data_IF_570124900332
#
_entry.id   IF_570124900332
#
_cell.length_a   1.000
_cell.length_b   1.000
_cell.length_c   1.000
_cell.angle_alpha   90.00
_cell.angle_beta   90.00
_cell.angle_gamma   90.00
#
_symmetry.space_group_name_H-M   'P 1'
#
loop_
_entity.id
_entity.type
_entity.pdbx_description
1 polymer ?
#
# COMPACT_ATOMS: atom_id res chain seq x y z
N UNK A 1 -8.67 5.30 12.72
CA UNK A 1 -7.24 4.68 12.32
C UNK A 1 -7.50 3.81 11.57
N UNK A 2 -6.53 3.82 10.54
CA UNK A 2 -7.01 2.94 9.34
C UNK A 2 -6.12 2.33 8.70
N UNK A 3 -4.70 2.41 9.68
CA UNK A 3 -3.65 1.39 9.05
C UNK A 3 -2.91 1.58 10.63
N UNK A 4 -1.78 0.66 11.03
CA UNK A 4 -0.85 0.83 12.11
C UNK A 4 0.54 -0.18 11.31
N UNK A 5 1.78 0.42 11.92
CA UNK A 5 2.89 -0.29 11.28
C UNK A 5 4.09 -0.02 12.74
N UNK A 6 4.62 -0.86 12.78
CA UNK A 6 5.94 -1.09 13.49
C UNK A 6 7.07 -1.26 12.93
N UNK A 7 7.99 -0.07 13.38
CA UNK A 7 9.49 0.21 12.80
C UNK A 7 10.54 -0.68 13.39
N UNK A 8 10.32 -0.67 14.75
CA UNK A 8 11.23 -1.58 15.61
C UNK A 8 10.36 -1.61 16.61
N UNK A 9 10.68 -2.41 17.79
CA UNK A 9 9.81 -2.77 19.43
C UNK A 9 9.29 -1.57 19.64
N UNK A 10 9.72 -0.33 19.82
CA UNK A 10 9.36 0.74 20.73
C UNK A 10 8.75 1.72 19.12
N UNK A 11 8.81 1.82 18.59
CA UNK A 11 8.55 3.05 17.24
C UNK A 11 7.16 2.35 16.50
N UNK A 12 6.37 2.97 16.67
CA UNK A 12 4.76 2.57 15.93
C UNK A 12 4.46 4.20 15.17
N UNK A 13 3.69 3.47 14.09
CA UNK A 13 3.27 4.71 13.52
C UNK A 13 1.74 3.89 13.07
N UNK A 14 0.75 5.30 13.82
CA UNK A 14 -0.97 4.99 13.33
C UNK A 14 -1.15 5.81 12.27
N UNK A 15 -1.97 5.38 11.42
CA UNK A 15 -2.20 6.78 10.64
C UNK A 15 -4.18 6.77 10.25
N UNK A 16 -5.20 7.66 9.87
CA UNK A 16 -6.17 7.61 9.54
C UNK A 16 -6.69 8.99 8.58
N UNK A 17 -8.19 8.82 8.53
CA UNK A 17 -8.57 10.03 7.98
C UNK A 17 -8.21 11.20 7.76
N UNK A 18 -8.50 11.93 7.24
CA UNK A 18 -8.20 13.86 7.32
C UNK A 18 -8.93 14.09 8.74
N UNK A 19 -8.39 14.78 9.40
CA UNK A 19 -8.81 14.99 10.85
C UNK A 19 -7.54 16.86 11.18
N UNK A 20 -8.61 18.02 11.58
CA UNK A 20 -8.40 19.47 10.82
C UNK A 20 -7.17 19.96 10.02
N UNK A 21 -7.54 19.23 8.67
CA UNK A 21 -6.95 19.65 7.29
C UNK A 21 -5.70 18.87 6.71
N UNK A 22 -5.33 17.84 7.28
CA UNK A 22 -4.56 16.97 7.20
C UNK A 22 -4.46 15.47 7.24
N UNK A 23 -4.06 14.13 6.84
CA UNK A 23 -4.24 13.20 6.98
C UNK A 23 -3.80 12.52 8.99
N UNK A 24 -4.69 12.34 9.61
CA UNK A 24 -4.59 12.02 11.03
C UNK A 24 -3.46 11.04 11.28
N UNK A 25 -2.12 11.19 11.86
CA UNK A 25 -1.02 10.54 12.15
C UNK A 25 -0.58 10.60 13.45
N UNK A 26 -0.03 9.40 14.18
CA UNK A 26 0.15 9.46 15.47
C UNK A 26 1.50 8.23 15.73
N UNK A 27 2.01 8.26 16.72
CA UNK A 27 3.40 8.18 16.28
C UNK A 27 3.55 7.57 18.32
N UNK A 28 3.91 6.43 18.31
CA UNK A 28 4.35 6.01 19.64
C UNK A 28 6.07 5.72 19.78
N UNK A 29 6.58 5.89 20.75
CA UNK A 29 8.30 5.49 20.95
C UNK A 29 8.31 4.90 22.44
N UNK A 30 7.43 3.65 22.86
CA UNK A 30 7.16 3.86 23.99
C UNK A 30 6.63 2.19 23.54
N UNK A 31 6.38 1.38 22.53
CA UNK A 31 5.76 0.08 22.17
C UNK A 31 4.27 -0.07 22.42
N UNK A 32 3.79 1.46 21.85
CA UNK A 32 2.47 1.43 21.81
C UNK A 32 1.24 1.97 23.30
N UNK A 33 2.46 2.45 24.34
CA UNK A 33 2.01 2.85 25.25
C UNK A 33 1.28 4.08 25.17
N UNK A 34 1.97 4.78 24.67
CA UNK A 34 1.47 6.29 24.32
C UNK A 34 1.56 6.57 23.06
N UNK A 35 0.79 7.96 22.56
CA UNK A 35 0.84 7.97 21.34
C UNK A 35 0.77 9.78 20.97
N UNK A 36 1.68 10.22 20.17
CA UNK A 36 1.31 11.74 19.89
C UNK A 36 1.06 11.94 18.62
N UNK A 37 0.13 12.62 18.52
CA UNK A 37 -0.38 13.36 17.19
C UNK A 37 0.78 14.12 16.61
N UNK A 38 1.35 13.85 15.64
CA UNK A 38 2.08 14.59 14.24
C UNK A 38 1.22 16.09 13.65
N UNK A 39 1.62 17.01 14.14
CA UNK A 39 0.36 17.98 13.55
C UNK A 39 0.54 18.09 12.06
N UNK A 40 -0.59 19.11 11.59
CA UNK A 40 -0.20 19.55 10.26
C UNK A 40 1.07 20.51 9.97
N UNK A 41 1.39 20.61 8.75
CA UNK A 41 2.33 21.58 8.22
C UNK A 41 2.35 21.34 6.52
N UNK A 42 3.47 22.02 6.26
CA UNK A 42 4.22 22.43 5.16
C UNK A 42 5.50 22.47 4.63
N UNK A 43 5.58 22.32 3.35
CA UNK A 43 7.08 22.77 3.09
C UNK A 43 7.56 21.73 3.48
N UNK A 44 7.50 20.27 3.30
CA UNK A 44 8.47 18.84 4.18
C UNK A 44 8.73 18.65 5.36
N UNK A 45 7.74 19.55 5.93
CA UNK A 45 7.68 19.91 7.68
C UNK A 45 6.08 19.00 7.55
N UNK A 46 6.35 18.17 9.21
CA UNK A 46 5.42 17.41 9.64
C UNK A 46 3.86 17.07 8.17
N UNK A 47 3.23 17.04 8.77
CA UNK A 47 2.31 16.21 7.99
C UNK A 47 1.35 17.01 6.68
N UNK A 48 1.80 17.09 5.73
CA UNK A 48 0.91 18.03 4.74
C UNK A 48 -0.77 17.76 4.46
N UNK A 49 -0.97 19.16 4.15
CA UNK A 49 -2.27 19.28 4.10
C UNK A 49 -3.09 18.70 3.37
N UNK A 50 -4.16 17.90 3.71
CA UNK A 50 -5.33 16.80 2.42
C UNK A 50 -5.99 17.67 1.76
N UNK A 51 -5.88 17.29 0.36
CA UNK A 51 -6.61 17.81 -0.76
C UNK A 51 -8.28 17.12 -0.54
N UNK A 52 -8.90 18.33 -1.76
CA UNK A 52 -10.57 18.03 -1.34
C UNK A 52 -10.85 16.46 -1.60
N UNK A 53 -11.52 16.05 -0.24
CA UNK A 53 -12.52 14.78 -0.94
C UNK A 53 -10.65 13.45 -0.60
N UNK A 54 -9.62 13.75 -0.25
CA UNK A 54 -8.78 13.22 -0.02
C UNK A 54 -9.09 12.26 1.26
N UNK A 55 -8.49 11.14 1.64
CA UNK A 55 -9.10 9.61 2.21
C UNK A 55 -7.80 9.19 2.28
N UNK A 56 -7.67 8.19 3.87
CA UNK A 56 -7.40 6.99 4.03
C UNK A 56 -7.78 5.79 3.83
N UNK A 57 -7.94 4.78 2.65
CA UNK A 57 -8.25 3.39 2.67
C UNK A 57 -7.58 2.39 3.75
N UNK A 58 -9.04 2.13 4.48
CA UNK A 58 -8.47 1.03 5.03
C UNK A 58 -8.61 -0.37 4.41
N UNK A 59 -7.95 -0.32 3.34
CA UNK A 59 -7.56 -1.17 2.59
C UNK A 59 -7.12 -2.20 3.17
N UNK A 60 -6.80 -3.67 4.48
CA UNK A 60 -6.43 -4.11 4.80
C UNK A 60 -5.11 -4.37 5.61
N UNK A 61 -4.85 -2.95 6.21
CA UNK A 61 -3.44 -2.07 6.89
C UNK A 61 -2.32 -2.18 5.42
N UNK A 62 -3.05 -2.25 4.05
CA UNK A 62 -2.35 -1.78 3.08
C UNK A 62 -1.56 -0.08 2.51
N UNK A 63 -2.28 0.63 3.12
CA UNK A 63 -2.06 2.11 3.21
C UNK A 63 -1.31 2.48 3.74
N UNK A 64 0.09 1.52 4.40
CA UNK A 64 1.37 1.48 5.71
C UNK A 64 2.44 0.80 5.10
N UNK A 65 3.29 1.28 4.50
CA UNK A 65 4.65 0.36 4.54
C UNK A 65 6.27 1.17 4.98
N UNK A 66 6.75 0.34 4.89
CA UNK A 66 8.11 0.80 5.64
C UNK A 66 9.45 0.16 5.55
N UNK A 67 10.80 0.83 5.57
CA UNK A 67 11.72 -0.13 5.23
C UNK A 67 12.99 0.68 6.20
N UNK A 68 13.63 0.33 7.18
CA UNK A 68 14.50 0.87 8.34
C UNK A 68 13.28 2.52 8.26
N UNK A 69 14.14 3.05 8.42
CA UNK A 69 13.65 4.66 8.99
C UNK A 69 12.45 5.23 7.83
N UNK A 70 12.50 4.90 6.74
CA UNK A 70 11.84 4.91 5.97
C UNK A 70 10.12 4.62 5.89
N UNK A 71 9.30 5.76 5.38
CA UNK A 71 7.68 5.14 6.08
C UNK A 71 6.82 6.04 4.89
N UNK A 72 6.14 4.77 4.24
CA UNK A 72 5.24 5.52 2.96
C UNK A 72 3.42 5.79 4.33
N UNK A 73 2.56 6.12 3.60
CA UNK A 73 1.77 6.29 3.28
C UNK A 73 0.80 6.22 2.64
N UNK A 74 -0.44 6.35 1.50
CA UNK A 74 -1.14 5.71 0.71
C UNK A 74 -3.24 6.51 1.21
N UNK A 75 -3.06 7.55 -0.19
CA UNK A 75 -4.56 8.18 0.23
C UNK A 75 -5.64 7.68 -1.25
N UNK A 76 -6.44 7.80 -1.10
CA UNK A 76 -7.34 8.01 -2.30
C UNK A 76 -8.66 9.10 -1.98
N UNK A 77 -9.72 8.48 -2.71
CA UNK A 77 -10.49 9.61 -3.31
C UNK A 77 -10.47 10.38 -3.99
N UNK A 78 -10.77 11.65 -3.54
CA UNK A 78 -10.87 13.18 -4.41
C UNK A 78 -9.60 13.23 -4.85
N UNK A 79 -8.46 12.66 -4.05
CA UNK A 79 -7.16 12.84 -4.81
C UNK A 79 -6.35 11.62 -4.18
N UNK A 80 -5.38 10.99 -4.77
CA UNK A 80 -4.53 10.06 -4.37
C UNK A 80 -2.68 10.11 -4.69
N UNK A 81 -2.39 10.24 -3.58
CA UNK A 81 -1.23 10.55 -2.83
C UNK A 81 -0.32 9.45 -2.33
N UNK A 82 0.97 9.71 -2.60
CA UNK A 82 2.13 8.46 -1.59
C UNK A 82 2.53 9.78 -0.51
N UNK A 83 2.70 9.72 1.05
CA UNK A 83 2.97 10.60 2.12
C UNK A 83 4.73 9.33 2.26
N UNK A 84 5.73 10.36 1.68
CA UNK A 84 6.77 9.64 2.21
C UNK A 84 7.35 10.05 3.79
N UNK A 85 8.14 9.81 4.46
CA UNK A 85 8.54 9.89 5.69
C UNK A 85 9.93 9.56 5.69
N UNK A 86 11.44 10.09 5.74
CA UNK A 86 12.43 9.35 5.99
C UNK A 86 13.37 9.62 7.51
N UNK A 87 12.28 10.03 7.85
CA UNK A 87 12.79 10.45 9.60
C UNK A 87 11.68 9.77 10.31
N UNK A 88 11.41 8.36 10.44
CA UNK A 88 10.68 8.02 11.16
C UNK A 88 8.96 8.29 11.57
N UNK A 89 8.46 8.89 10.44
CA UNK A 89 7.01 9.43 10.31
C UNK A 89 6.99 10.86 11.15
N UNK A 90 7.94 11.21 11.10
CA UNK A 90 8.12 13.03 11.93
C UNK A 90 7.77 14.04 10.64
N UNK A 91 8.28 14.09 9.47
CA UNK A 91 8.07 14.75 8.46
C UNK A 91 7.68 14.44 7.51
N UNK A 92 7.15 14.30 6.58
CA UNK A 92 6.58 13.89 5.36
C UNK A 92 6.23 15.00 4.09
N UNK A 93 6.80 14.51 2.70
CA UNK A 93 6.53 14.87 2.11
C UNK A 93 5.36 13.97 0.98
N UNK A 94 4.51 15.00 0.38
CA UNK A 94 3.41 14.17 -0.51
C UNK A 94 3.55 14.33 -2.22
N UNK A 95 3.81 13.06 -2.52
CA UNK A 95 3.60 13.02 -4.03
C UNK A 95 2.14 12.61 -4.56
N UNK A 96 1.81 13.24 -5.76
CA UNK A 96 0.65 12.80 -6.79
C UNK A 96 1.15 11.44 -7.09
N UNK A 97 -0.35 11.00 -7.18
CA UNK A 97 -0.09 9.54 -8.22
C UNK A 97 -1.15 9.55 -9.34
N UNK A 98 0.25 8.76 -10.32
CA UNK A 98 -0.78 9.11 -12.10
C UNK A 98 -2.16 8.19 -11.84
N UNK A 99 -2.93 7.66 -10.65
CA UNK A 99 -3.65 6.72 -10.42
C UNK A 99 -5.08 7.23 -10.96
N UNK A 100 -5.83 6.53 -11.33
CA UNK A 100 -7.13 7.02 -11.47
C UNK A 100 -7.68 7.66 -10.16
N UNK A 101 -8.47 8.71 -9.58
CA UNK A 101 -9.09 9.60 -9.12
C UNK A 101 -9.45 10.24 -8.86
N UNK A 102 -10.32 11.40 -7.82
CA UNK A 102 -10.88 12.20 -8.18
C UNK A 102 -12.71 12.01 -8.04
N UNK A 103 -13.09 10.76 -7.67
CA UNK A 103 -14.27 10.55 -7.00
C UNK A 103 -14.02 9.68 -5.55
N UNK A 104 -15.30 9.07 -5.13
CA UNK A 104 -15.16 9.18 -3.56
C UNK A 104 -14.50 7.63 -3.50
N UNK A 105 -14.88 6.77 -4.44
CA UNK A 105 -14.29 5.11 -4.46
C UNK A 105 -12.43 5.10 -5.02
N UNK A 106 -12.00 6.09 -5.93
CA UNK A 106 -11.14 5.85 -6.48
C UNK A 106 -9.64 6.52 -5.98
N UNK A 107 -8.50 5.85 -6.43
CA UNK A 107 -7.02 5.92 -5.73
C UNK A 107 -6.89 4.71 -5.63
N UNK A 108 -5.61 4.87 -4.77
CA UNK A 108 -4.85 4.10 -4.12
C UNK A 108 -5.63 3.19 -3.14
N UNK A 109 -5.55 1.89 -3.47
CA UNK A 109 -5.89 0.86 -1.99
C UNK A 109 -4.74 0.32 -1.73
N UNK A 110 -4.07 -0.03 -1.89
CA UNK A 110 -2.82 -1.03 -1.50
C UNK A 110 -1.75 -0.38 -2.31
N UNK A 111 -0.51 -0.11 -1.15
CA UNK A 111 1.15 -0.40 -1.48
C UNK A 111 2.05 -1.17 -1.02
N UNK A 112 3.23 -1.80 -1.77
CA UNK A 112 4.08 -2.29 -0.86
C UNK A 112 6.02 -1.65 -1.16
N UNK A 113 6.75 -1.69 -0.40
CA UNK A 113 7.98 -1.58 -0.89
C UNK A 113 9.10 -3.06 -0.80
N UNK A 114 9.61 -3.15 -1.74
CA UNK A 114 10.70 -4.33 -1.95
C UNK A 114 11.89 -3.57 -1.22
N UNK A 115 12.35 -2.15 -1.15
CA UNK A 115 13.35 -1.97 -0.66
C UNK A 115 12.91 -0.45 -0.21
N UNK A 116 13.76 0.22 0.00
CA UNK A 116 13.94 2.17 -0.11
C UNK A 116 13.64 2.78 -0.86
N UNK A 117 13.77 2.10 -2.36
CA UNK A 117 13.72 2.75 -3.94
C UNK A 117 12.31 2.41 -4.56
N UNK A 118 12.35 0.57 -4.50
CA UNK A 118 11.61 0.54 -5.16
C UNK A 118 10.20 -0.26 -4.98
N UNK A 119 9.11 0.67 -5.11
CA UNK A 119 7.62 0.39 -4.62
C UNK A 119 6.52 0.32 -5.59
N UNK A 120 5.26 -0.27 -4.89
CA UNK A 120 4.33 -0.70 -5.69
C UNK A 120 3.18 0.16 -5.04
N UNK A 121 2.02 0.82 -6.11
CA UNK A 121 0.91 1.11 -5.63
C UNK A 121 0.07 0.10 -6.49
N UNK A 122 -1.38 -0.15 -5.96
CA UNK A 122 -2.25 -0.69 -6.16
C UNK A 122 -3.87 0.07 -6.28
N UNK A 123 -4.44 0.44 -7.25
CA UNK A 123 -5.79 1.16 -7.08
C UNK A 123 -6.48 1.06 -8.13
N UNK A 124 -7.38 2.02 -8.39
CA UNK A 124 -8.35 2.01 -9.35
C UNK A 124 -9.58 2.22 -9.25
N UNK A 125 -10.18 2.20 -9.14
CA UNK A 125 -12.08 2.32 -8.52
C UNK A 125 -13.10 1.28 -8.16
N UNK A 126 -13.13 1.34 -6.95
CA UNK A 126 -13.68 0.02 -6.10
C UNK A 126 -15.06 0.27 -6.79
N UNK A 127 -15.81 1.35 -7.55
CA UNK A 127 -16.70 1.02 -7.77
C UNK A 127 -17.58 -0.01 -9.39
N UNK A 128 -16.36 0.13 -9.97
CA UNK A 128 -15.81 -0.05 -11.14
C UNK A 128 -14.62 -1.11 -11.66
N UNK A 129 -15.04 -2.25 -10.62
CA UNK A 129 -13.83 -3.63 -10.26
C UNK A 129 -13.15 -3.89 -11.42
N UNK A 130 -14.20 -3.91 -12.61
CA UNK A 130 -13.33 -4.48 -13.75
C UNK A 130 -12.59 -3.44 -14.59
N UNK A 131 -12.67 -2.20 -14.26
CA UNK A 131 -11.78 -1.33 -15.02
C UNK A 131 -11.07 -1.32 -14.44
N UNK A 132 -9.68 -1.21 -15.04
CA UNK A 132 -8.42 -1.58 -15.01
C UNK A 132 -7.59 -0.62 -15.56
N UNK A 133 -8.02 0.71 -16.21
CA UNK A 133 -7.34 2.40 -16.39
C UNK A 133 -6.91 2.86 -14.98
N UNK A 134 -5.69 2.91 -15.35
CA UNK A 134 -4.74 3.95 -14.35
C UNK A 134 -4.60 3.09 -13.26
N UNK A 135 -4.61 2.09 -12.90
CA UNK A 135 -4.43 0.90 -11.11
C UNK A 135 -3.43 1.08 -11.10
N UNK A 136 -2.37 0.97 -11.45
CA UNK A 136 -0.63 0.29 -10.86
C UNK A 136 0.36 1.30 -10.81
N UNK A 137 0.99 1.87 -10.15
CA UNK A 137 2.14 2.60 -10.47
C UNK A 137 3.30 2.13 -9.71
N UNK A 138 4.73 2.70 -10.15
CA UNK A 138 5.80 2.38 -9.50
C UNK A 138 6.77 2.70 -9.63
N UNK A 139 7.63 3.39 -8.80
CA UNK A 139 8.79 3.50 -8.26
C UNK A 139 9.82 3.04 -7.99
N UNK A 140 11.01 3.80 -8.53
CA UNK A 140 12.59 2.89 -8.29
C UNK A 140 13.66 4.61 -7.57
N UNK A 141 12.80 5.43 -7.10
CA UNK A 141 13.09 6.29 -6.49
C UNK A 141 12.81 6.54 -4.74
N UNK A 142 12.28 5.75 -4.60
CA UNK A 142 11.13 5.60 -3.06
C UNK A 142 10.29 6.52 -2.96
N UNK A 143 9.40 6.59 -4.20
CA UNK A 143 8.44 7.43 -4.31
C UNK A 143 8.10 8.90 -5.08
N UNK A 144 9.49 9.45 -4.40
CA UNK A 144 9.85 10.78 -5.21
C UNK A 144 9.08 11.14 -6.57
N UNK A 145 9.08 9.98 -7.51
CA UNK A 145 8.86 9.86 -8.86
C UNK A 145 7.72 8.74 -8.59
N UNK A 146 6.52 8.43 -9.74
CA UNK A 146 5.71 6.99 -10.14
C UNK A 146 4.94 7.09 -11.42
N UNK A 147 5.02 6.26 -11.96
CA UNK A 147 5.29 5.67 -13.08
C UNK A 147 3.97 4.77 -13.91
N UNK A 148 3.05 5.34 -14.16
CA UNK A 148 2.10 4.02 -14.45
C UNK A 148 2.53 2.41 -15.36
N UNK A 149 2.05 1.89 -14.76
CA UNK A 149 2.51 0.36 -15.49
C UNK A 149 1.38 -0.52 -15.21
N UNK A 150 1.03 -1.61 -16.49
CA UNK A 150 -0.15 -2.32 -16.40
C UNK A 150 -1.19 -1.48 -17.01
N UNK A 151 -1.45 -0.57 -17.42
CA UNK A 151 -2.59 0.50 -18.21
C UNK A 151 -3.44 -0.55 -19.24
N UNK A 152 -4.50 -0.75 -18.68
CA UNK A 152 -5.56 -1.29 -19.33
C UNK A 152 -5.31 -2.69 -19.38
N UNK A 153 -3.96 -3.23 -18.58
CA UNK A 153 -3.63 -5.03 -18.57
C UNK A 153 -3.62 -5.95 -17.51
N UNK A 154 -4.12 -6.73 -17.46
CA UNK A 154 -3.80 -7.45 -15.91
C UNK A 154 -4.92 -7.52 -15.06
N UNK A 155 -4.90 -7.83 -13.67
CA UNK A 155 -5.50 -8.07 -12.79
C UNK A 155 -6.75 -6.56 -12.60
N UNK A 156 -8.24 -7.10 -12.24
CA UNK A 156 -8.94 -6.12 -12.51
C UNK A 156 -8.53 -5.51 -10.41
N UNK A 157 -10.24 -5.27 -9.65
CA UNK A 157 -9.56 -4.70 -8.36
C UNK A 157 -8.58 -5.97 -7.46
N UNK A 158 -8.05 -5.14 -6.48
CA UNK A 158 -7.33 -6.07 -5.95
C UNK A 158 -7.02 -4.93 -4.37
N UNK A 159 -7.24 -6.14 -3.54
CA UNK A 159 -7.47 -5.12 -1.85
C UNK A 159 -5.88 -4.99 -1.12
N UNK A 160 -5.21 -5.90 -1.66
CA UNK A 160 -3.84 -6.67 -1.46
C UNK A 160 -2.73 -6.59 -2.19
N UNK A 161 -0.88 -5.81 -2.47
CA UNK A 161 -0.44 -6.23 -3.06
C UNK A 161 0.88 -6.28 -2.20
N UNK A 162 1.39 -7.73 -2.15
CA UNK A 162 2.52 -7.67 -1.82
C UNK A 162 3.89 -7.77 -2.28
N UNK A 163 5.14 -7.79 -2.40
CA UNK A 163 6.55 -8.31 -3.15
C UNK A 163 6.74 -9.46 -2.29
N UNK A 164 7.29 -10.53 -2.63
CA UNK A 164 7.66 -11.59 -1.66
C UNK A 164 9.01 -11.10 -1.21
N UNK A 165 9.61 -11.25 0.04
CA UNK A 165 10.60 -11.48 0.21
C UNK A 165 11.79 -12.33 -0.27
N UNK A 166 13.03 -11.42 -0.18
CA UNK A 166 14.02 -12.38 -1.03
C UNK A 166 14.11 -12.50 -2.53
N UNK A 167 13.45 -12.30 -2.95
CA UNK A 167 12.97 -11.85 -4.60
C UNK A 167 13.82 -10.60 -5.23
N UNK A 168 14.71 -9.87 -5.00
CA UNK A 168 14.92 -9.02 -5.21
C UNK A 168 13.71 -7.91 -6.18
N UNK A 169 12.86 -7.56 -5.27
CA UNK A 169 11.39 -6.57 -6.00
C UNK A 169 11.24 -7.30 -7.13
N UNK A 170 11.27 -9.04 -7.47
CA UNK A 170 10.84 -8.88 -8.85
C UNK A 170 9.54 -10.26 -8.90
N UNK A 171 9.27 -10.66 -7.46
CA UNK A 171 7.85 -11.34 -7.20
C UNK A 171 7.29 -10.46 -6.16
N UNK A 172 5.90 -10.61 -6.69
CA UNK A 172 4.41 -10.22 -5.95
C UNK A 172 3.47 -11.11 -6.07
N UNK A 173 2.40 -10.90 -4.78
CA UNK A 173 0.85 -11.39 -4.79
C UNK A 173 0.26 -10.45 -5.21
N UNK A 174 -0.97 -10.13 -6.09
CA UNK A 174 -2.01 -9.39 -6.04
C UNK A 174 -3.33 -10.48 -5.36
N UNK A 175 -3.87 -9.93 -4.17
CA UNK A 175 -4.89 -10.39 -3.67
C UNK A 175 -6.65 -9.50 -3.58
N UNK A 176 -7.34 -10.39 -3.76
CA UNK A 176 -8.66 -9.78 -3.65
C UNK A 176 -10.25 -10.50 -4.05
N UNK A 177 -10.82 -9.41 -3.98
CA UNK A 177 -12.18 -9.88 -4.48
C UNK A 177 -12.76 -8.68 -5.47
N UNK A 178 -13.33 -9.37 -6.70
CA UNK A 178 -13.71 -11.20 -6.90
C UNK A 178 -12.68 -11.64 -7.43
N UNK A 179 -11.32 -11.27 -7.73
CA UNK A 179 -10.59 -11.22 -8.47
C UNK A 179 -9.89 -12.69 -7.99
N UNK A 180 -9.41 -13.31 -7.36
CA UNK A 180 -8.39 -14.05 -6.41
C UNK A 180 -7.09 -13.44 -5.93
N UNK A 181 -5.70 -14.64 -6.78
CA UNK A 181 -4.68 -14.16 -7.13
C UNK A 181 -3.92 -14.65 -7.31
N UNK A 182 -3.34 -12.81 -7.81
CA UNK A 182 -2.18 -13.14 -9.08
C UNK A 182 -1.18 -13.31 -8.46
N UNK A 183 -0.18 -13.55 -9.86
CA UNK A 183 1.10 -13.01 -9.28
C UNK A 183 1.84 -12.35 -10.09
N UNK A 184 3.09 -11.96 -10.18
CA UNK A 184 3.95 -11.23 -11.20
C UNK A 184 5.62 -11.85 -10.86
N UNK A 185 6.36 -11.93 -11.68
CA UNK A 185 7.86 -12.53 -11.65
C UNK A 185 8.74 -11.57 -12.31
N UNK A 186 8.05 -10.46 -12.60
CA UNK A 186 8.87 -9.20 -13.35
C UNK A 186 8.81 -7.83 -12.61
N UNK A 187 8.19 -7.45 -11.79
CA UNK A 187 8.31 -6.69 -10.71
C UNK A 187 7.13 -5.77 -10.52
N UNK A 188 5.86 -6.79 -11.00
CA UNK A 188 4.73 -6.35 -11.50
C UNK A 188 4.24 -5.55 -12.71
N UNK A 189 5.00 -6.17 -13.79
CA UNK A 189 4.61 -5.47 -15.19
C UNK A 189 3.90 -6.23 -15.83
N UNK A 190 3.94 -7.61 -15.81
CA UNK A 190 3.17 -9.00 -15.68
C UNK A 190 2.30 -9.87 -15.31
N UNK A 191 1.40 -10.15 -15.25
CA UNK A 191 0.38 -10.84 -14.38
C UNK A 191 0.11 -12.15 -14.18
N UNK A 192 0.18 -13.18 -14.25
CA UNK A 192 -0.64 -14.79 -13.79
C UNK A 192 -1.30 -14.74 -13.19
N UNK A 193 -2.29 -15.31 -13.69
CA UNK A 193 -3.46 -15.31 -12.42
C UNK A 193 -3.65 -17.40 -12.54
N UNK A 194 -3.73 -17.47 -10.84
CA UNK A 194 -3.36 -18.53 -10.10
C UNK A 194 -4.19 -18.68 -9.35
N UNK A 195 -5.61 -18.20 -8.80
CA UNK A 195 -6.79 -18.56 -8.66
C UNK A 195 -7.97 -17.97 -8.19
N UNK A 196 -8.96 -18.84 -8.41
CA UNK A 196 -10.01 -17.78 -8.21
C UNK A 196 -10.76 -17.16 -6.67
N UNK A 197 -9.70 -18.55 -5.81
CA UNK A 197 -10.26 -18.27 -4.18
C UNK A 197 -10.00 -16.93 -3.60
N UNK A 198 -10.98 -15.78 -3.27
CA UNK A 198 -11.03 -14.33 -2.72
C UNK A 198 -10.61 -14.44 -1.46
N UNK A 199 -9.93 -13.70 -1.44
CA UNK A 199 -9.48 -12.97 -0.01
C UNK A 199 -9.43 -11.45 0.50
N UNK A 200 -8.96 -10.93 1.26
CA UNK A 200 -8.63 -9.77 1.74
C UNK A 200 -7.41 -8.67 1.72
N UNK A 201 -6.94 -9.97 2.73
CA UNK A 201 -5.44 -9.31 3.34
C UNK A 201 -4.27 -10.61 2.78
N UNK A 202 -3.14 -10.31 2.66
CA UNK A 202 -2.08 -11.12 2.29
C UNK A 202 -0.61 -10.90 3.09
N UNK A 203 0.17 -11.64 3.58
CA UNK A 203 1.55 -11.18 4.28
C UNK A 203 2.21 -12.91 3.85
N UNK A 204 3.75 -12.93 3.08
CA UNK A 204 4.49 -13.62 2.90
C UNK A 204 5.01 -13.93 4.22
N UNK A 205 5.34 -14.92 4.76
CA UNK A 205 6.43 -15.21 5.45
C UNK A 205 8.18 -14.78 5.61
N UNK A 206 8.57 -13.88 6.47
CA UNK A 206 9.62 -13.64 6.38
C UNK A 206 10.86 -13.65 5.43
N UNK A 207 10.93 -15.26 5.23
CA UNK A 207 11.93 -15.91 4.56
C UNK A 207 10.93 -15.54 2.82
N UNK A 208 9.73 -15.46 3.04
CA UNK A 208 8.87 -15.49 1.12
C UNK A 208 8.83 -17.07 1.19
N UNK A 209 8.79 -17.95 2.05
CA UNK A 209 8.86 -19.24 2.13
C UNK A 209 7.44 -19.82 1.49
N UNK A 210 6.22 -19.01 1.87
CA UNK A 210 4.64 -19.01 1.79
C UNK A 210 3.93 -17.50 1.99
N UNK A 211 2.85 -17.40 1.30
CA UNK A 211 1.91 -16.15 1.50
C UNK A 211 0.85 -16.87 2.36
N UNK A 212 0.04 -16.25 3.27
CA UNK A 212 -0.49 -16.53 3.88
C UNK A 212 -1.65 -15.31 3.51
N UNK A 213 -2.83 -15.95 3.22
CA UNK A 213 -4.15 -14.90 3.08
C UNK A 213 -5.12 -15.05 3.91
N UNK A 214 -6.00 -13.89 4.16
CA UNK A 214 -7.25 -13.62 4.77
C UNK A 214 -8.35 -13.02 4.40
N UNK A 215 -10.05 -13.46 4.94
CA UNK A 215 -10.59 -13.26 3.84
C UNK A 215 -12.01 -13.63 4.08
N UNK A 216 -13.40 -13.36 4.61
CA UNK A 216 -14.58 -14.20 4.80
C UNK A 216 -14.34 -15.37 5.87
N UNK A 217 -14.16 -14.95 6.78
CA UNK A 217 -13.66 -15.91 8.10
C UNK A 217 -13.27 -17.07 7.28
N UNK A 218 -12.00 -16.98 7.00
CA UNK A 218 -11.00 -18.59 6.52
C UNK A 218 -9.60 -17.40 6.60
N UNK A 219 -8.82 -18.37 6.72
CA UNK A 219 -6.84 -17.90 6.30
C UNK A 219 -6.63 -19.52 5.31
N UNK A 220 -6.15 -18.83 4.20
CA UNK A 220 -5.41 -19.57 3.35
C UNK A 220 -4.01 -19.65 3.08
N UNK A 221 -3.10 -20.67 3.28
CA UNK A 221 -1.64 -21.12 3.03
C UNK A 221 -1.38 -21.64 2.21
N UNK A 222 -0.37 -20.44 1.16
CA UNK A 222 0.31 -21.46 -0.05
C UNK A 222 1.77 -20.81 -0.04
N UNK A 223 2.75 -22.64 -0.20
CA UNK A 223 3.68 -22.50 -0.71
C UNK A 223 4.41 -21.46 -1.71
N UNK A 224 5.31 -20.86 -1.17
CA UNK A 224 5.99 -19.94 -2.84
C UNK A 224 5.75 -20.65 -4.27
N UNK A 225 6.45 -22.46 -3.77
CA UNK A 225 6.36 -23.24 -5.10
C UNK A 225 5.12 -23.43 -5.32
N UNK A 226 4.03 -23.44 -5.26
CA UNK A 226 2.36 -22.85 -5.71
C UNK A 226 2.49 -21.91 -6.93
N UNK A 227 3.69 -20.59 -6.89
CA UNK A 227 3.67 -19.98 -7.70
C UNK A 227 4.57 -19.84 -8.99
N UNK A 228 5.32 -21.07 -8.32
CA UNK A 228 7.03 -21.61 -9.33
C UNK A 228 7.69 -21.08 -8.93
N UNK A 229 8.09 -20.70 -7.49
CA UNK A 229 9.15 -19.19 -6.78
C UNK A 229 9.63 -20.38 -5.96
#
# INVERSE_FOLDING_TARGET
MDAVISLDDTTLIAMGDPIDGCLCVVRSVDGGRSWEKVPCGSNGQKVPQAKKGEAAFAASNGNLSAVGDTVWMLSGGGASRVYRSTDRGKNWMATPLPLQQGGTMTGGFSMDFADASHGIVWGGNWEAKEDNTARAAMTSDGGTTWTLVSDGQGPGYASCVRYRPGSLGQQLALVGTPGGIDVSDDGGHTWRHVSDSAFYAARFSPDGAALWVSGNGRIGYFPASDFGW
#
